data_IF_741559584948
#
_entry.id   IF_741559584948
#
_cell.length_a   1.000
_cell.length_b   1.000
_cell.length_c   1.000
_cell.angle_alpha   90.00
_cell.angle_beta   90.00
_cell.angle_gamma   90.00
#
_symmetry.space_group_name_H-M   'P 1'
#
loop_
_entity.id
_entity.type
_entity.pdbx_description
1 polymer ?
#
# COMPACT_ATOMS: atom_id res chain seq x y z
N UNK A 1 8.63 8.87 -1.66
CA UNK A 1 7.65 8.78 -1.96
C UNK A 1 7.03 9.26 -2.96
N UNK A 2 7.49 10.82 -4.19
CA UNK A 2 6.87 11.16 -4.79
C UNK A 2 7.06 10.13 -6.09
N UNK A 3 8.02 9.70 -6.02
CA UNK A 3 8.44 8.87 -7.75
C UNK A 3 7.23 7.84 -7.57
N UNK A 4 6.57 7.08 -6.40
CA UNK A 4 5.62 6.31 -6.61
C UNK A 4 4.14 7.05 -6.83
N UNK A 5 4.50 7.99 -6.53
CA UNK A 5 2.92 8.91 -7.24
C UNK A 5 2.79 8.88 -8.40
N UNK A 6 4.15 9.58 -8.63
CA UNK A 6 4.11 9.79 -10.65
C UNK A 6 4.19 8.69 -10.89
N UNK A 7 4.81 7.49 -11.13
CA UNK A 7 4.20 6.22 -10.92
C UNK A 7 3.14 5.78 -11.30
N UNK A 8 1.98 5.62 -9.98
CA UNK A 8 0.88 5.67 -10.07
C UNK A 8 -0.12 6.90 -10.84
N UNK A 9 0.39 7.54 -11.13
CA UNK A 9 -0.30 8.24 -11.90
C UNK A 9 0.04 8.20 -13.77
N UNK A 10 1.45 7.78 -14.02
CA UNK A 10 1.28 7.76 -15.33
C UNK A 10 1.11 6.17 -15.80
N UNK A 11 1.37 5.09 -14.72
CA UNK A 11 1.08 3.99 -15.12
C UNK A 11 -0.28 3.23 -14.76
N UNK A 12 -1.29 4.01 -13.94
CA UNK A 12 -2.60 3.27 -13.41
C UNK A 12 -3.51 4.42 -14.27
N UNK A 13 -3.45 5.94 -13.23
CA UNK A 13 -4.36 6.95 -13.31
C UNK A 13 -4.26 7.32 -14.91
N UNK A 14 -3.97 7.81 -15.71
CA UNK A 14 -3.59 7.95 -17.04
C UNK A 14 -4.74 6.60 -17.72
N UNK A 15 -3.83 5.81 -17.77
CA UNK A 15 -4.47 4.51 -18.90
C UNK A 15 -5.70 4.24 -18.23
N UNK A 16 -6.43 4.40 -16.72
CA UNK A 16 -7.66 4.00 -16.15
C UNK A 16 -8.31 5.19 -17.23
N UNK A 17 -8.45 6.52 -17.11
CA UNK A 17 -8.99 7.71 -17.47
C UNK A 17 -9.43 7.35 -19.02
N UNK A 18 -8.34 6.89 -19.36
CA UNK A 18 -8.12 6.85 -21.07
C UNK A 18 -9.11 5.39 -21.54
N UNK A 19 -8.90 4.43 -21.01
CA UNK A 19 -9.87 3.58 -21.30
C UNK A 19 -11.46 3.17 -20.24
N UNK A 20 -11.65 3.89 -19.47
CA UNK A 20 -12.97 4.25 -19.24
C UNK A 20 -14.27 4.94 -20.27
N UNK A 21 -13.53 5.86 -21.02
CA UNK A 21 -14.02 6.28 -21.97
C UNK A 21 -14.43 5.53 -23.04
N UNK A 22 -14.00 4.23 -23.18
CA UNK A 22 -14.97 3.22 -23.40
C UNK A 22 -15.62 1.88 -23.04
N UNK A 23 -15.48 1.61 -21.94
CA UNK A 23 -15.56 0.36 -21.33
C UNK A 23 -15.65 0.85 -19.64
N UNK A 24 -16.14 -0.02 -18.84
CA UNK A 24 -15.82 0.20 -17.34
C UNK A 24 -14.31 -0.02 -16.84
N UNK A 25 -13.56 0.25 -16.12
CA UNK A 25 -12.47 -0.41 -15.77
C UNK A 25 -12.44 -0.28 -14.12
N UNK A 26 -12.22 -1.47 -13.88
CA UNK A 26 -12.18 -2.36 -12.41
C UNK A 26 -10.95 -2.53 -11.79
N UNK A 27 -10.02 -1.82 -10.62
CA UNK A 27 -8.94 -2.34 -10.20
C UNK A 27 -9.37 -3.89 -9.69
N UNK A 28 -8.87 -4.71 -9.89
CA UNK A 28 -9.74 -6.53 -8.99
C UNK A 28 -8.68 -6.66 -8.24
N UNK A 29 -7.47 -5.99 -7.76
CA UNK A 29 -6.48 -6.35 -6.68
C UNK A 29 -5.47 -5.04 -6.39
N UNK A 30 -5.37 -4.78 -5.21
CA UNK A 30 -4.73 -3.83 -4.63
C UNK A 30 -4.41 -3.85 -3.33
N UNK A 31 -3.19 -3.51 -2.91
CA UNK A 31 -2.81 -3.16 -1.37
C UNK A 31 -2.12 -1.77 -0.90
N UNK A 32 -1.84 -1.56 0.36
CA UNK A 32 -0.55 -0.81 0.87
C UNK A 32 0.48 -0.82 0.77
N UNK A 33 0.98 -2.30 0.56
CA UNK A 33 1.93 -2.82 0.42
C UNK A 33 3.14 -1.84 -0.63
N UNK A 34 4.34 -1.52 -0.12
CA UNK A 34 5.51 -0.18 -0.94
C UNK A 34 6.86 -0.67 -0.30
N UNK A 35 7.85 -0.72 -0.87
CA UNK A 35 9.07 -1.05 -0.47
C UNK A 35 9.63 0.07 0.48
N UNK A 36 8.86 1.64 0.31
CA UNK A 36 9.59 2.22 1.73
C UNK A 36 9.59 1.99 2.98
N UNK A 37 8.26 1.72 3.46
CA UNK A 37 7.61 1.27 4.83
C UNK A 37 7.65 -0.16 4.92
N UNK A 38 7.25 -0.96 4.03
CA UNK A 38 6.77 -2.65 4.25
C UNK A 38 7.92 -3.19 5.30
N UNK A 39 9.90 -2.70 5.16
CA UNK A 39 10.92 -3.26 5.62
C UNK A 39 10.71 -2.81 7.37
N UNK A 40 9.89 -1.96 8.06
CA UNK A 40 9.20 -1.25 8.87
C UNK A 40 8.47 -1.80 10.05
N UNK A 41 7.87 -2.56 9.28
CA UNK A 41 5.75 -2.76 9.77
C UNK A 41 6.28 -4.05 10.86
N UNK A 42 7.11 -5.09 10.93
CA UNK A 42 7.20 -5.91 11.78
C UNK A 42 8.75 -5.52 12.84
N UNK A 43 8.42 -5.69 14.41
CA UNK A 43 9.90 -6.36 15.04
C UNK A 43 10.33 -7.05 14.56
N UNK A 44 11.22 -7.16 14.23
CA UNK A 44 12.41 -8.31 14.14
C UNK A 44 12.24 -9.06 13.00
N UNK A 45 11.09 -8.68 12.21
CA UNK A 45 10.97 -9.29 10.62
C UNK A 45 12.32 -8.93 9.79
N UNK A 46 12.77 -10.28 9.29
CA UNK A 46 13.51 -9.73 8.07
C UNK A 46 12.47 -9.40 6.73
N UNK A 47 12.69 -8.20 6.30
CA UNK A 47 12.62 -7.87 5.33
C UNK A 47 11.89 -9.03 3.93
N UNK A 48 10.90 -8.82 3.24
CA UNK A 48 9.87 -9.64 2.46
C UNK A 48 11.32 -9.39 1.29
N UNK A 49 11.98 -7.96 1.34
CA UNK A 49 12.56 -7.56 -0.20
C UNK A 49 14.52 -8.25 0.19
N UNK A 50 14.15 -9.63 0.77
CA UNK A 50 15.61 -10.00 0.88
C UNK A 50 16.16 -10.16 -0.72
N UNK A 51 17.35 -9.42 -1.03
CA UNK A 51 17.92 -8.96 -2.54
C UNK A 51 17.26 -7.70 -3.08
N UNK A 52 16.93 -6.38 -2.33
CA UNK A 52 16.61 -5.26 -2.70
C UNK A 52 17.66 -4.60 -1.72
N UNK A 53 18.77 -4.26 -2.41
CA UNK A 53 19.49 -3.17 -1.76
C UNK A 53 18.76 -2.12 -0.80
N UNK A 54 18.67 -2.22 0.99
CA UNK A 54 18.28 -1.34 1.58
C UNK A 54 19.21 0.19 1.10
N UNK A 55 18.97 1.43 0.52
CA UNK A 55 19.95 2.35 0.20
C UNK A 55 19.64 3.16 1.67
N UNK A 56 18.51 3.02 2.10
CA UNK A 56 18.48 4.00 3.42
C UNK A 56 18.81 3.04 4.82
N UNK A 57 19.56 2.65 5.78
CA UNK A 57 19.33 2.17 7.03
C UNK A 57 18.79 2.83 7.94
N UNK A 58 18.13 4.08 7.73
CA UNK A 58 17.05 4.84 8.51
C UNK A 58 15.64 3.84 9.21
N UNK A 59 15.57 3.55 10.17
CA UNK A 59 14.76 3.62 11.27
C UNK A 59 14.07 4.56 10.84
N UNK A 60 12.45 4.26 10.08
CA UNK A 60 11.70 5.25 10.17
C UNK A 60 10.85 4.75 11.11
N UNK A 61 10.26 6.18 12.05
CA UNK A 61 9.30 5.94 13.24
C UNK A 61 7.89 5.83 12.70
N UNK A 62 6.91 5.23 13.36
CA UNK A 62 5.74 4.68 13.52
C UNK A 62 4.71 5.73 12.84
N UNK A 63 4.86 7.07 13.29
CA UNK A 63 4.37 8.30 12.26
C UNK A 63 4.95 8.60 10.71
N UNK A 64 6.43 8.42 10.56
CA UNK A 64 6.93 8.68 8.95
C UNK A 64 6.25 7.45 8.49
N UNK A 65 6.16 6.26 9.20
CA UNK A 65 5.90 5.42 8.45
C UNK A 65 4.53 5.53 7.95
N UNK A 66 3.73 5.99 8.54
CA UNK A 66 1.90 5.64 8.83
C UNK A 66 2.19 7.20 7.73
N UNK A 67 2.48 7.89 7.92
CA UNK A 67 2.31 8.50 6.61
C UNK A 67 2.01 8.52 4.85
N UNK A 68 3.86 7.78 4.56
CA UNK A 68 4.21 6.88 3.73
C UNK A 68 2.51 6.04 3.59
N UNK A 69 2.60 5.63 4.13
CA UNK A 69 1.19 4.69 3.97
C UNK A 69 -0.11 5.52 3.49
N UNK A 70 -0.38 6.68 4.03
CA UNK A 70 -1.80 7.22 3.99
C UNK A 70 -1.52 7.82 2.87
N UNK A 71 -0.25 8.97 2.16
CA UNK A 71 0.11 9.43 1.13
C UNK A 71 0.41 8.34 -0.14
N UNK A 72 0.60 6.92 0.21
CA UNK A 72 0.33 6.33 -0.99
C UNK A 72 -1.35 5.78 -1.02
N UNK A 73 -1.77 5.78 0.12
CA UNK A 73 -2.92 5.26 -0.33
C UNK A 73 -3.82 6.51 -1.11
N UNK A 74 -3.59 7.08 -0.75
CA UNK A 74 -4.36 8.77 -1.15
C UNK A 74 -4.63 8.58 -2.20
N UNK A 75 -2.89 8.26 -2.90
CA UNK A 75 -2.73 8.73 -4.54
C UNK A 75 -2.58 7.02 -5.07
N UNK A 76 -3.18 5.97 -4.75
CA UNK A 76 -3.93 4.90 -4.98
C UNK A 76 -5.21 5.17 -5.37
N UNK A 77 -6.13 5.32 -4.17
CA UNK A 77 -7.48 5.64 -4.42
C UNK A 77 -8.07 6.53 -5.45
N UNK A 78 -7.20 7.96 -6.03
CA UNK A 78 -7.30 8.56 -6.31
C UNK A 78 -7.12 8.52 -7.81
N UNK A 79 -6.23 7.39 -8.14
CA UNK A 79 -6.24 6.61 -9.43
C UNK A 79 -7.37 6.27 -9.69
N UNK A 80 -7.51 4.72 -8.59
CA UNK A 80 -8.98 4.09 -9.00
C UNK A 80 -10.30 4.45 -9.00
N UNK A 81 -10.52 5.31 -8.31
CA UNK A 81 -11.77 6.48 -8.49
C UNK A 81 -11.89 7.06 -9.83
N UNK A 82 -10.87 6.84 -10.73
CA UNK A 82 -10.73 7.41 -12.53
C UNK A 82 -11.80 6.01 -12.90
N UNK A 83 -11.62 5.18 -12.28
CA UNK A 83 -12.49 4.14 -12.91
C UNK A 83 -13.65 3.57 -12.39
N UNK A 84 -14.46 2.51 -12.72
CA UNK A 84 -15.85 1.96 -12.46
C UNK A 84 -15.67 1.40 -11.09
N UNK A 85 -14.54 1.44 -10.35
CA UNK A 85 -14.73 0.34 -8.84
C UNK A 85 -13.41 -0.31 -8.32
N UNK A 86 -12.86 -0.33 -7.11
CA UNK A 86 -11.49 -1.34 -7.10
C UNK A 86 -11.80 -2.20 -5.71
N UNK A 87 -11.24 -3.18 -5.50
CA UNK A 87 -11.20 -4.35 -4.72
C UNK A 87 -9.81 -4.18 -3.37
N UNK A 88 -10.20 -4.17 -2.34
CA UNK A 88 -8.34 -4.45 -1.48
C UNK A 88 -8.31 -5.33 -1.33
N UNK A 89 -6.98 -5.84 -1.65
CA UNK A 89 -6.70 -7.59 -1.04
C UNK A 89 -5.84 -7.02 0.20
N UNK A 90 -6.25 -7.52 1.48
CA UNK A 90 -8.00 -8.08 1.16
C UNK A 90 -8.03 -7.76 3.00
N UNK A 91 -9.53 -7.99 3.06
CA UNK A 91 -9.98 -7.36 4.23
C UNK A 91 -9.46 -7.85 5.32
N UNK A 92 -9.13 -9.11 5.22
CA UNK A 92 -8.27 -9.52 7.19
C UNK A 92 -7.53 -10.65 6.64
N UNK A 93 -6.32 -10.75 7.23
CA UNK A 93 -5.46 -11.95 6.82
C UNK A 93 -5.65 -12.85 7.93
N UNK A 94 -5.80 -14.17 8.10
CA UNK A 94 -5.38 -15.12 9.03
C UNK A 94 -4.15 -15.02 9.50
N UNK A 95 -3.29 -14.55 8.97
CA UNK A 95 -1.53 -14.60 9.69
C UNK A 95 -1.66 -13.43 10.75
N UNK A 96 -0.98 -14.27 12.15
CA UNK A 96 -0.40 -13.44 12.89
C UNK A 96 0.68 -12.95 12.77
N UNK A 97 0.76 -11.38 12.07
CA UNK A 97 2.16 -10.91 11.86
C UNK A 97 2.92 -10.67 13.42
N UNK A 98 2.15 -10.40 14.25
CA UNK A 98 2.70 -9.92 15.61
C UNK A 98 3.51 -10.88 16.28
N UNK A 99 3.23 -12.02 15.70
CA UNK A 99 4.26 -13.68 16.93
C UNK A 99 4.66 -13.93 15.59
N UNK A 100 4.09 -13.79 14.06
CA UNK A 100 5.16 -14.57 13.27
C UNK A 100 6.45 -13.45 12.51
N UNK A 101 7.48 -13.99 13.10
CA UNK A 101 8.55 -13.09 13.12
C UNK A 101 9.24 -13.03 11.87
N UNK A 102 8.44 -14.02 10.63
CA UNK A 102 9.31 -14.25 9.19
C UNK A 102 8.30 -13.59 8.02
N UNK A 103 7.26 -12.49 8.59
CA UNK A 103 6.76 -11.74 7.52
C UNK A 103 6.60 -10.19 7.66
N UNK A 104 7.20 -9.58 7.91
CA UNK A 104 7.49 -7.87 7.39
C UNK A 104 6.53 -7.54 6.36
N UNK A 105 5.95 -6.81 6.33
CA UNK A 105 4.89 -5.48 5.46
C UNK A 105 3.76 -6.63 5.53
N UNK A 106 3.30 -7.62 6.04
CA UNK A 106 2.17 -8.27 5.56
C UNK A 106 0.69 -7.46 6.35
N UNK A 107 0.70 -6.64 7.46
CA UNK A 107 0.25 -5.72 7.82
C UNK A 107 -0.50 -4.77 6.48
N UNK A 108 -0.14 -4.41 5.64
CA UNK A 108 -0.25 -3.70 5.24
C UNK A 108 -1.30 -4.35 3.57
N UNK A 109 -1.08 -5.51 3.70
CA UNK A 109 -2.33 -6.37 2.87
C UNK A 109 -3.55 -6.62 3.73
N UNK A 110 -3.44 -6.65 5.14
CA UNK A 110 -4.96 -6.58 6.02
C UNK A 110 -5.90 -5.15 6.05
N UNK A 111 -6.78 -4.71 5.64
CA UNK A 111 -7.41 -3.58 5.63
C UNK A 111 -7.77 -3.25 6.71
N UNK A 112 -8.23 -4.37 7.39
CA UNK A 112 -8.75 -4.12 9.15
C UNK A 112 -7.51 -3.42 9.86
N UNK A 113 -6.86 -3.92 9.59
CA UNK A 113 -5.13 -3.21 10.28
C UNK A 113 -4.69 -2.25 9.76
N UNK A 114 -4.45 -1.88 8.41
CA UNK A 114 -4.43 -0.85 7.79
C UNK A 114 -5.71 0.37 8.34
N UNK A 115 -6.67 -0.15 8.67
CA UNK A 115 -7.80 1.34 9.12
C UNK A 115 -7.58 1.55 10.92
N UNK A 116 -7.04 0.21 11.50
CA UNK A 116 -6.91 0.48 13.10
C UNK A 116 -5.37 1.35 13.17
N UNK A 117 -4.59 1.11 12.09
CA UNK A 117 -3.16 1.65 12.27
C UNK A 117 -3.32 3.47 11.49
N UNK A 118 -4.49 3.79 11.52
CA UNK A 118 -5.35 5.02 10.39
C UNK A 118 -3.86 5.12 9.38
N UNK A 119 -3.68 3.97 8.54
CA UNK A 119 -2.53 4.54 6.96
C UNK A 119 -3.69 4.54 5.94
N UNK A 120 -4.89 3.81 6.12
CA UNK A 120 -5.74 4.09 5.05
C UNK A 120 -6.85 5.12 5.56
N UNK A 121 -6.98 6.17 4.39
CA UNK A 121 -8.03 7.54 4.25
C UNK A 121 -9.93 7.21 4.69
N UNK A 122 -10.21 7.03 5.47
CA UNK A 122 -11.38 6.31 5.78
C UNK A 122 -12.26 7.69 5.36
N UNK A 123 -13.11 7.90 4.38
CA UNK A 123 -13.58 8.99 4.38
C UNK A 123 -15.19 9.11 5.28
N UNK A 124 -14.74 9.88 6.47
CA UNK A 124 -16.06 10.21 7.56
C UNK A 124 -16.92 10.50 7.02
#
# INVERSE_FOLDING_TARGET
VEGYKEFIKEHYEKPIREMEEYFPVICGEWCLFNSLACGHDTKGGQSVLNGMEEEDDRVLSDEERGEIYRELARAQLEAWEKGSGYFYWNYKLLTDTVNDSGWAGWDSWDLGRCVDFDWFPVKK
#
